data_IF_051838829468
#
_entry.id   IF_051838829468
#
_cell.length_a   1.000
_cell.length_b   1.000
_cell.length_c   1.000
_cell.angle_alpha   90.00
_cell.angle_beta   90.00
_cell.angle_gamma   90.00
#
_symmetry.space_group_name_H-M   'P 1'
#
loop_
_entity.id
_entity.type
_entity.pdbx_description
1 polymer ?
#
# COMPACT_ATOMS: atom_id res chain seq x y z
N UNK A 1 -11.82 -0.02 4.37
CA UNK A 1 -11.47 -0.73 2.97
C UNK A 1 -10.44 -1.78 3.42
N UNK A 2 -11.22 -3.22 3.89
CA UNK A 2 -10.34 -4.05 4.95
C UNK A 2 -9.90 -5.39 3.50
N UNK A 3 -10.98 -4.84 2.26
CA UNK A 3 -10.61 -6.01 1.03
C UNK A 3 -9.68 -5.32 -0.28
N UNK A 4 -9.40 -4.08 0.07
CA UNK A 4 -8.59 -3.28 -0.57
C UNK A 4 -6.87 -4.06 -0.48
N UNK A 5 -6.56 -4.70 -1.54
CA UNK A 5 -4.79 -4.90 -1.01
C UNK A 5 -3.68 -3.98 -1.78
N UNK A 6 -4.68 -3.22 -3.03
CA UNK A 6 -3.58 -2.49 -3.90
C UNK A 6 -4.44 -1.34 -3.79
N UNK A 7 -3.98 0.03 -3.33
CA UNK A 7 -3.90 1.34 -4.11
C UNK A 7 -2.94 2.01 -4.64
N UNK A 8 -3.67 2.71 -5.03
CA UNK A 8 -2.68 3.54 -6.94
C UNK A 8 -3.36 4.87 -6.83
N UNK A 9 -2.82 5.88 -6.09
CA UNK A 9 -3.73 6.89 -6.36
C UNK A 9 -2.67 8.26 -6.76
N UNK A 10 -3.34 9.77 -7.13
CA UNK A 10 -2.32 10.95 -7.22
C UNK A 10 -1.96 11.03 -5.92
N UNK A 11 -0.65 12.11 -5.83
CA UNK A 11 -0.39 12.52 -4.61
C UNK A 11 -1.17 13.40 -3.95
N UNK A 12 -1.17 13.57 -2.27
CA UNK A 12 -2.17 14.16 -1.69
C UNK A 12 -3.69 13.70 -1.98
N UNK A 13 -4.19 13.02 -2.47
CA UNK A 13 -5.57 12.02 -2.57
C UNK A 13 -5.69 10.82 -2.13
N UNK A 14 -6.93 10.74 -1.40
CA UNK A 14 -7.38 9.16 -1.15
C UNK A 14 -6.64 9.04 -0.12
N UNK A 15 -5.71 9.71 0.86
CA UNK A 15 -4.84 9.40 1.65
C UNK A 15 -5.83 8.21 2.99
N UNK A 16 -7.02 9.38 3.43
CA UNK A 16 -8.19 8.82 4.41
C UNK A 16 -8.07 7.15 4.19
N UNK A 17 -8.06 6.61 2.46
CA UNK A 17 -8.50 5.36 2.60
C UNK A 17 -7.43 4.36 2.83
N UNK A 18 -6.25 4.78 2.78
CA UNK A 18 -4.86 3.91 3.42
C UNK A 18 -5.11 3.86 4.93
N UNK A 19 -5.68 5.13 5.86
CA UNK A 19 -5.83 4.11 7.19
C UNK A 19 -6.86 3.25 7.43
N UNK A 20 -7.75 2.52 6.51
CA UNK A 20 -9.04 1.74 6.46
C UNK A 20 -8.37 0.52 5.90
N UNK A 21 -7.25 0.90 4.76
CA UNK A 21 -6.46 -0.75 4.50
C UNK A 21 -5.98 -1.41 5.06
N UNK A 22 -5.65 -2.71 4.75
CA UNK A 22 -5.25 -3.67 5.81
C UNK A 22 -3.66 -3.88 6.00
N UNK A 23 -3.14 -4.35 7.08
CA UNK A 23 -1.52 -4.03 7.15
C UNK A 23 -1.02 -5.14 5.68
N UNK A 24 0.32 -4.71 5.33
CA UNK A 24 0.41 -5.22 3.99
C UNK A 24 0.06 -5.02 3.16
N UNK A 25 -0.95 -4.51 2.97
CA UNK A 25 -1.17 -3.74 1.77
C UNK A 25 -0.54 -3.20 0.93
N UNK A 26 -0.11 -3.22 -0.40
CA UNK A 26 0.52 -2.26 -1.16
C UNK A 26 -0.29 -0.78 -1.65
N UNK A 27 0.64 0.29 -2.07
CA UNK A 27 0.24 1.63 -1.87
C UNK A 27 0.85 1.99 -3.36
N UNK A 28 1.01 2.59 -4.21
CA UNK A 28 1.66 3.25 -5.37
C UNK A 28 0.94 4.83 -5.61
N UNK A 29 2.07 5.90 -5.53
CA UNK A 29 1.54 7.01 -5.87
C UNK A 29 1.95 7.41 -6.63
N UNK A 30 1.74 8.27 -7.89
CA UNK A 30 1.65 9.27 -8.82
C UNK A 30 1.30 10.59 -8.83
N UNK A 31 2.47 11.41 -9.75
CA UNK A 31 2.98 12.55 -9.67
C UNK A 31 2.74 13.34 -10.56
N UNK A 32 2.20 14.71 -10.91
CA UNK A 32 1.98 15.34 -11.97
C UNK A 32 3.31 15.73 -12.23
N UNK A 33 3.72 16.08 -13.45
CA UNK A 33 4.84 16.66 -14.28
C UNK A 33 5.20 17.88 -13.01
N UNK A 34 6.69 18.42 -12.90
CA UNK A 34 7.12 19.53 -12.49
C UNK A 34 6.48 20.02 -10.15
N UNK A 35 5.48 18.80 -10.17
CA UNK A 35 4.95 19.00 -8.98
C UNK A 35 6.01 18.47 -7.62
N UNK A 36 7.06 17.68 -8.01
CA UNK A 36 7.84 17.04 -7.17
C UNK A 36 8.74 18.52 -6.55
N UNK A 37 8.95 19.13 -7.40
CA UNK A 37 9.95 20.63 -6.97
C UNK A 37 9.65 21.36 -6.14
N UNK A 38 8.41 21.37 -5.88
CA UNK A 38 7.31 22.28 -5.09
C UNK A 38 6.95 21.45 -3.63
N UNK A 39 6.72 20.51 -3.90
CA UNK A 39 6.05 19.38 -2.36
C UNK A 39 6.64 19.39 -1.41
N UNK A 40 8.28 19.72 -1.62
CA UNK A 40 8.97 19.59 -0.20
C UNK A 40 9.16 18.71 0.02
N UNK A 41 9.05 18.42 1.48
CA UNK A 41 8.82 16.94 2.55
C UNK A 41 7.73 16.64 2.49
N UNK A 42 6.80 16.96 1.86
CA UNK A 42 5.34 16.54 1.53
C UNK A 42 5.22 15.29 0.85
N UNK A 43 6.39 15.43 -0.36
CA UNK A 43 6.36 14.64 -0.88
C UNK A 43 6.50 12.87 -0.93
N UNK A 44 6.78 13.12 0.41
CA UNK A 44 7.14 11.88 1.15
C UNK A 44 5.22 10.90 2.20
N UNK A 45 4.70 11.95 1.95
CA UNK A 45 3.39 11.35 2.81
C UNK A 45 2.57 10.52 2.48
N UNK A 46 2.73 9.60 1.44
CA UNK A 46 2.58 7.99 1.32
C UNK A 46 3.37 7.30 1.47
N UNK A 47 4.97 7.47 1.54
CA UNK A 47 5.42 6.28 2.16
C UNK A 47 5.64 6.33 3.33
N UNK A 48 5.60 7.49 4.68
CA UNK A 48 5.43 7.80 5.56
C UNK A 48 3.90 7.20 6.25
N UNK A 49 3.09 7.84 5.58
CA UNK A 49 1.82 6.48 6.03
C UNK A 49 1.77 5.36 5.82
N UNK A 50 2.17 4.92 4.44
CA UNK A 50 2.30 3.55 4.12
C UNK A 50 2.74 2.80 5.81
N UNK A 51 4.16 3.59 6.01
CA UNK A 51 5.13 2.60 6.97
C UNK A 51 4.26 3.05 8.23
N UNK A 52 3.35 4.27 8.66
CA UNK A 52 3.00 4.13 9.91
C UNK A 52 1.79 2.77 9.73
N UNK A 53 1.18 2.70 8.87
CA UNK A 53 0.33 1.89 8.78
C UNK A 53 0.23 0.47 8.93
N UNK A 54 1.75 0.16 8.40
CA UNK A 54 2.46 -1.36 7.88
C UNK A 54 1.57 -1.99 6.52
N UNK A 55 1.64 -0.89 5.84
CA UNK A 55 1.56 -1.18 4.60
C UNK A 55 2.97 -1.06 3.62
N UNK A 56 3.00 -1.38 2.47
CA UNK A 56 4.06 -1.71 1.80
C UNK A 56 3.73 -0.60 0.62
N UNK A 57 5.09 0.74 0.45
CA UNK A 57 4.97 1.82 -0.69
C UNK A 57 5.50 1.37 -2.00
N UNK A 58 5.15 0.61 -2.54
CA UNK A 58 4.99 -0.24 -3.63
C UNK A 58 6.29 0.91 -5.27
N UNK A 59 6.71 1.70 -4.94
CA UNK A 59 7.39 2.90 -5.50
C UNK A 59 6.23 3.99 -6.13
N UNK A 60 6.69 4.67 -6.93
CA UNK A 60 6.19 5.91 -7.74
C UNK A 60 6.26 6.14 -9.06
N UNK A 61 5.34 6.69 -10.11
CA UNK A 61 4.67 7.37 -11.04
C UNK A 61 5.35 8.49 -10.97
N UNK A 62 6.30 8.99 -12.26
CA UNK A 62 6.06 10.28 -12.32
C UNK A 62 6.21 10.67 -13.72
N UNK A 63 5.37 11.72 -14.11
CA UNK A 63 4.82 12.48 -15.22
C UNK A 63 5.93 12.66 -16.27
N UNK A 64 6.78 12.33 -17.07
CA UNK A 64 7.87 13.23 -17.64
C UNK A 64 7.42 14.23 -18.80
N UNK A 65 6.00 13.94 -19.56
CA UNK A 65 5.29 14.18 -21.15
C UNK A 65 4.48 15.05 -20.47
N UNK A 66 3.75 15.66 -19.44
CA UNK A 66 3.21 16.71 -19.02
C UNK A 66 3.85 18.25 -19.43
N UNK A 67 2.81 19.23 -19.24
CA UNK A 67 2.94 20.66 -19.72
C UNK A 67 4.30 21.10 -19.01
N UNK A 68 4.86 21.97 -19.72
CA UNK A 68 5.90 22.80 -18.92
C UNK A 68 5.10 24.31 -18.22
N UNK A 69 5.40 24.84 -16.98
CA UNK A 69 4.73 25.80 -16.19
C UNK A 69 5.01 26.95 -17.33
N UNK A 70 4.20 27.76 -17.69
CA UNK A 70 4.31 28.95 -18.33
C UNK A 70 4.72 30.14 -17.97
N UNK A 71 4.69 30.13 -16.63
CA UNK A 71 4.93 31.16 -15.54
C UNK A 71 6.30 30.99 -14.51
N UNK A 72 7.14 32.23 -14.37
CA UNK A 72 8.01 32.70 -13.70
C UNK A 72 7.85 32.28 -12.15
N UNK A 73 6.60 32.66 -11.83
CA UNK A 73 6.07 32.48 -10.45
C UNK A 73 6.15 30.96 -9.80
N UNK A 74 6.88 30.76 -8.66
CA UNK A 74 6.65 29.36 -8.23
C UNK A 74 5.42 29.37 -8.08
N UNK A 75 4.39 30.01 -7.09
CA UNK A 75 3.32 29.62 -6.34
C UNK A 75 2.24 29.86 -7.65
N UNK A 76 2.11 30.33 -9.29
CA UNK A 76 1.66 29.89 -10.14
C UNK A 76 1.98 28.74 -9.97
N UNK A 77 3.44 28.12 -10.79
CA UNK A 77 3.56 27.49 -11.27
C UNK A 77 3.07 25.74 -10.22
N UNK A 78 3.12 26.22 -8.73
CA UNK A 78 2.77 24.82 -7.65
C UNK A 78 1.30 25.06 -7.99
N UNK A 79 0.25 26.18 -8.53
CA UNK A 79 -1.02 25.64 -8.73
C UNK A 79 -1.46 24.72 -10.00
N UNK A 80 -0.22 25.71 -11.34
CA UNK A 80 -0.37 24.63 -12.64
C UNK A 80 -0.33 23.29 -12.39
N UNK A 81 0.77 22.79 -12.07
CA UNK A 81 1.10 21.48 -11.81
C UNK A 81 0.28 20.68 -11.08
N UNK A 82 -0.10 21.65 -9.40
CA UNK A 82 -1.30 20.79 -8.73
C UNK A 82 -2.81 20.23 -9.47
N UNK A 83 -2.88 21.20 -10.53
CA UNK A 83 -4.33 20.59 -11.08
C UNK A 83 -4.30 20.19 -12.41
N UNK A 84 -3.04 19.75 -13.05
CA UNK A 84 -2.09 19.20 -14.18
C UNK A 84 -3.01 17.93 -14.17
N UNK A 85 -3.25 17.80 -15.43
CA UNK A 85 -3.37 16.01 -16.14
C UNK A 85 -1.80 15.77 -15.63
N UNK A 86 -2.32 14.38 -15.00
CA UNK A 86 -1.12 13.02 -15.15
C UNK A 86 -1.35 12.28 -16.44
N UNK A 87 -0.11 12.00 -16.97
CA UNK A 87 0.79 11.20 -18.07
C UNK A 87 -0.04 10.02 -17.76
N UNK A 88 -0.09 9.34 -18.36
CA UNK A 88 -0.45 7.31 -18.73
C UNK A 88 0.98 6.73 -19.43
N UNK A 89 1.79 6.27 -18.77
CA UNK A 89 2.82 4.86 -19.56
C UNK A 89 2.26 3.41 -19.32
N UNK A 90 1.47 3.33 -20.15
CA UNK A 90 1.10 1.77 -20.22
C UNK A 90 1.81 0.47 -20.05
N UNK A 91 2.86 0.85 -20.05
CA UNK A 91 4.16 -0.20 -20.38
C UNK A 91 4.12 -0.01 -18.80
N UNK A 92 4.90 1.10 -18.34
CA UNK A 92 5.07 1.02 -17.09
C UNK A 92 3.93 0.47 -15.91
N UNK A 93 2.87 1.10 -15.76
CA UNK A 93 1.58 0.69 -15.11
C UNK A 93 1.06 -0.82 -15.41
N UNK A 94 1.64 -1.41 -16.45
CA UNK A 94 1.43 -2.85 -16.96
C UNK A 94 2.12 -3.61 -15.88
N UNK A 95 3.53 -3.34 -16.30
CA UNK A 95 4.45 -3.90 -15.66
C UNK A 95 4.45 -3.84 -13.86
N UNK A 96 4.16 -2.73 -13.75
CA UNK A 96 4.26 -2.66 -12.14
C UNK A 96 2.69 -3.18 -11.66
N UNK A 97 1.69 -3.63 -12.43
CA UNK A 97 0.92 -4.02 -11.88
C UNK A 97 0.86 -5.06 -11.96
N UNK A 98 1.58 -6.02 -12.94
CA UNK A 98 1.87 -7.35 -13.04
C UNK A 98 2.75 -7.94 -11.52
N UNK A 99 4.11 -7.04 -11.20
CA UNK A 99 4.83 -7.42 -10.34
C UNK A 99 4.34 -7.00 -8.70
N UNK A 100 3.50 -6.10 -8.76
CA UNK A 100 2.70 -5.65 -7.43
C UNK A 100 1.46 -6.92 -7.20
N UNK A 101 0.47 -7.19 -8.32
CA UNK A 101 -0.43 -8.22 -8.32
C UNK A 101 0.32 -9.87 -8.02
N UNK A 102 1.46 -10.04 -9.07
CA UNK A 102 2.23 -11.35 -8.12
C UNK A 102 2.61 -11.59 -6.59
N UNK A 103 3.52 -10.23 -6.36
CA UNK A 103 3.19 -10.35 -5.26
C UNK A 103 2.75 -10.34 -4.33
N UNK A 104 1.58 -9.66 -4.24
CA UNK A 104 0.26 -9.75 -3.31
C UNK A 104 -0.25 -11.28 -3.04
N UNK A 105 -0.39 -11.50 -4.16
CA UNK A 105 -0.90 -13.08 -4.36
C UNK A 105 -0.05 -13.74 -3.52
N UNK A 106 1.16 -14.00 -3.62
CA UNK A 106 2.07 -14.86 -2.98
C UNK A 106 2.01 -14.79 -1.34
N UNK A 107 2.20 -13.54 -1.18
CA UNK A 107 1.55 -13.00 0.63
C UNK A 107 0.25 -13.05 0.82
N UNK A 108 -0.64 -13.49 0.28
CA UNK A 108 -1.70 -13.68 0.60
C UNK A 108 -1.64 -14.95 0.88
N UNK A 109 -1.68 -16.07 0.04
CA UNK A 109 -0.84 -17.47 0.06
C UNK A 109 -0.56 -17.58 1.44
N UNK A 110 0.57 -17.39 1.29
CA UNK A 110 1.70 -17.48 2.61
C UNK A 110 1.24 -17.18 3.99
N UNK A 111 0.10 -16.29 4.00
CA UNK A 111 -0.54 -15.77 5.74
C UNK A 111 -1.56 -16.81 5.75
N UNK A 112 -2.46 -17.35 4.57
CA UNK A 112 -3.55 -17.97 4.80
C UNK A 112 -3.09 -19.48 5.07
N UNK A 113 -1.48 -19.86 4.26
CA UNK A 113 -1.15 -21.05 4.91
C UNK A 113 -0.62 -20.73 6.51
N UNK A 114 -0.13 -19.82 6.66
CA UNK A 114 0.19 -19.75 8.33
C UNK A 114 -0.82 -19.78 9.52
N UNK A 115 -1.92 -19.10 8.74
CA UNK A 115 -3.45 -19.17 9.60
C UNK A 115 -3.73 -20.41 9.64
N UNK A 116 -3.54 -21.25 8.82
CA UNK A 116 -4.40 -22.82 8.60
C UNK A 116 -3.37 -23.63 9.86
N UNK A 117 -2.05 -23.35 9.47
CA UNK A 117 -1.13 -23.96 10.70
C UNK A 117 -1.27 -23.83 12.35
N UNK A 118 -1.58 -21.99 12.37
CA UNK A 118 -2.02 -21.86 13.63
C UNK A 118 -3.28 -22.41 13.95
N UNK A 119 -4.27 -22.82 13.56
CA UNK A 119 -5.58 -22.84 13.63
C UNK A 119 -5.17 -24.61 14.11
N UNK A 120 -4.87 -25.01 13.52
CA UNK A 120 -4.40 -27.03 13.62
C UNK A 120 -3.50 -27.21 15.24
N UNK A 121 -2.30 -25.84 15.39
CA UNK A 121 -1.96 -26.14 16.72
C UNK A 121 -2.80 -25.86 17.78
N UNK A 122 -3.59 -24.69 17.27
CA UNK A 122 -4.49 -24.52 18.86
C UNK A 122 -5.67 -25.60 19.05
N UNK A 123 -5.78 -26.07 17.81
CA UNK A 123 -7.15 -27.08 18.33
C UNK A 123 -6.33 -28.65 18.66
N UNK A 124 -4.89 -28.75 18.13
CA UNK A 124 -4.10 -29.63 19.05
C UNK A 124 -3.47 -29.90 20.45
N UNK A 125 -3.33 -28.55 20.42
CA UNK A 125 -3.20 -28.00 22.31
C UNK A 125 -4.42 -28.28 23.12
N UNK A 126 -5.53 -27.94 22.20
CA UNK A 126 -6.76 -28.41 23.49
C UNK A 126 -7.23 -29.29 23.74
N UNK A 127 -6.41 -30.08 22.92
CA UNK A 127 -6.68 -31.98 23.19
C UNK A 127 -5.97 -32.15 24.28
N UNK A 128 -4.96 -31.80 24.80
CA UNK A 128 -3.97 -32.38 25.55
C UNK A 128 -4.23 -31.90 27.32
N UNK A 129 -4.83 -31.27 27.47
CA UNK A 129 -5.07 -30.38 28.36
C UNK A 129 -6.34 -31.11 29.47
N UNK A 130 -7.20 -31.89 28.82
CA UNK A 130 -8.58 -32.49 29.68
C UNK A 130 -8.47 -33.50 29.97
N UNK A 131 -6.91 -34.65 29.92
CA UNK A 131 -6.97 -35.76 30.24
C UNK A 131 -5.37 -35.84 31.35
N UNK A 132 -5.74 -35.59 32.52
CA UNK A 132 -5.16 -36.14 33.45
C UNK A 132 -5.77 -35.49 34.57
N UNK A 133 -6.83 -36.22 35.17
CA UNK A 133 -7.52 -35.92 36.71
C UNK A 133 -8.62 -36.95 36.46
N UNK A 134 -8.53 -38.16 36.69
CA UNK A 134 -9.43 -39.00 36.86
C UNK A 134 -8.51 -40.66 37.23
N UNK A 135 -7.95 -40.49 38.91
CA UNK A 135 -7.68 -42.18 39.40
C UNK A 135 -6.79 -41.08 40.81
N UNK A 136 -7.73 -40.96 41.68
CA UNK A 136 -7.86 -41.84 43.04
C UNK A 136 -9.08 -42.11 44.01
N UNK A 137 -9.74 -43.29 43.75
CA UNK A 137 -10.42 -44.13 44.88
C UNK A 137 -9.06 -44.31 46.05
N UNK A 138 -9.63 -43.92 47.13
CA UNK A 138 -9.21 -44.16 48.65
C UNK A 138 -10.35 -43.93 49.82
#
# INVERSE_FOLDING_TARGET
>A
MSETDILISPHGAQMTNMIFMDKNSSVMEFFPKGWLELAGGGQYVFRWLADSAGMRHEGQWRDSEGESCPFDDKDQCFTFYKDGTIGHDEAFFSQWAAQVLQETKVRKLKDDASKRKNNRASQQGMHVTDFNHCCSCG
#
